data_IF_261180935113
#
_entry.id   IF_261180935113
#
_cell.length_a   1.000
_cell.length_b   1.000
_cell.length_c   1.000
_cell.angle_alpha   90.00
_cell.angle_beta   90.00
_cell.angle_gamma   90.00
#
_symmetry.space_group_name_H-M   'P 1'
#
loop_
_entity.id
_entity.type
_entity.pdbx_description
1 polymer ?
#
# COMPACT_ATOMS: atom_id res chain seq x y z
N UNK A 1 -23.92 3.39 -4.92
CA UNK A 1 -23.75 2.10 -5.48
C UNK A 1 -22.55 1.79 -6.04
N UNK A 2 -21.96 3.25 -6.60
CA UNK A 2 -20.52 2.36 -7.27
C UNK A 2 -19.46 2.46 -6.24
N UNK A 3 -19.62 3.11 -4.82
CA UNK A 3 -19.06 2.44 -3.48
C UNK A 3 -19.12 0.79 -3.60
N UNK A 4 -20.08 0.22 -3.57
CA UNK A 4 -20.36 -0.88 -2.85
C UNK A 4 -20.16 -2.13 -4.13
N UNK A 5 -19.78 -1.90 -5.49
CA UNK A 5 -19.02 -2.56 -6.84
C UNK A 5 -17.84 -2.22 -6.73
N UNK A 6 -17.05 -0.90 -6.24
CA UNK A 6 -15.77 -1.00 -5.71
C UNK A 6 -15.57 -1.81 -4.53
N UNK A 7 -15.73 -2.03 -3.73
CA UNK A 7 -15.64 -2.74 -2.30
C UNK A 7 -15.88 -4.22 -2.61
N UNK A 8 -16.81 -4.99 -3.05
CA UNK A 8 -17.12 -6.06 -3.70
C UNK A 8 -15.83 -6.85 -4.86
N UNK A 9 -15.77 -5.93 -5.71
CA UNK A 9 -14.42 -5.90 -6.63
C UNK A 9 -13.47 -6.02 -5.74
N UNK A 10 -12.98 -5.78 -4.67
CA UNK A 10 -11.47 -5.68 -3.96
C UNK A 10 -11.91 -6.76 -3.36
N UNK A 11 -13.14 -6.80 -2.23
CA UNK A 11 -13.20 -8.22 -1.50
C UNK A 11 -12.76 -9.86 -2.19
N UNK A 12 -13.27 -10.01 -2.98
CA UNK A 12 -12.96 -11.01 -4.32
C UNK A 12 -11.74 -11.01 -4.70
N UNK A 13 -11.07 -9.94 -4.63
CA UNK A 13 -9.70 -10.26 -5.08
C UNK A 13 -8.75 -10.71 -4.35
N UNK A 14 -8.69 -10.18 -2.91
CA UNK A 14 -8.12 -10.09 -1.63
C UNK A 14 -8.21 -11.54 -1.12
N UNK A 15 -9.12 -11.82 -1.62
CA UNK A 15 -9.83 -13.29 -1.03
C UNK A 15 -9.21 -14.78 -2.41
N UNK A 16 -8.70 -14.14 -3.34
CA UNK A 16 -7.95 -14.96 -3.90
C UNK A 16 -6.03 -15.05 -3.95
N UNK A 17 -5.63 -14.42 -2.74
CA UNK A 17 -4.62 -14.28 -2.72
C UNK A 17 -4.18 -14.87 -0.92
N UNK A 18 -3.04 -15.90 -1.16
CA UNK A 18 -2.64 -16.50 0.06
C UNK A 18 -1.99 -15.63 1.19
N UNK A 19 -1.65 -15.50 2.41
CA UNK A 19 -1.18 -15.36 2.86
C UNK A 19 0.34 -14.60 2.67
N UNK A 20 1.29 -15.73 2.45
CA UNK A 20 2.14 -16.07 1.51
C UNK A 20 2.38 -15.06 0.38
N UNK A 21 1.28 -14.54 -0.60
CA UNK A 21 1.35 -13.58 -1.99
C UNK A 21 1.49 -12.55 -1.39
N UNK A 22 0.37 -12.77 -0.22
CA UNK A 22 0.65 -11.10 0.33
C UNK A 22 1.44 -10.39 1.13
N UNK A 23 2.54 -11.11 1.83
CA UNK A 23 4.05 -11.35 2.08
C UNK A 23 4.76 -10.73 1.14
N UNK A 24 4.63 -11.76 -0.07
CA UNK A 24 5.74 -11.41 -1.25
C UNK A 24 4.92 -10.26 -2.04
N UNK A 25 3.97 -9.60 -2.00
CA UNK A 25 3.36 -8.34 -2.70
C UNK A 25 4.47 -7.31 -1.90
N UNK A 26 4.08 -6.85 -0.91
CA UNK A 26 3.99 -5.84 0.09
C UNK A 26 5.74 -5.68 0.32
N UNK A 27 6.30 -6.77 0.56
CA UNK A 27 7.85 -6.86 0.61
C UNK A 27 8.48 -6.66 -0.41
N UNK A 28 7.92 -6.45 -2.37
CA UNK A 28 8.67 -5.85 -3.20
C UNK A 28 9.30 -4.19 -3.00
N UNK A 29 10.18 -4.50 -3.23
CA UNK A 29 11.16 -2.91 -2.90
C UNK A 29 9.77 -1.81 -3.39
N UNK A 30 9.77 -0.81 -2.71
CA UNK A 30 9.23 0.57 -3.57
C UNK A 30 7.52 0.45 -3.27
N UNK A 31 7.19 -0.82 -2.18
CA UNK A 31 5.89 -0.85 -2.27
C UNK A 31 5.72 -0.18 -0.38
N UNK A 32 6.59 -0.39 0.39
CA UNK A 32 6.14 -0.10 1.61
C UNK A 32 7.17 1.37 1.55
N UNK A 33 8.03 2.10 1.20
CA UNK A 33 8.53 3.29 0.47
C UNK A 33 6.74 4.29 0.26
N UNK A 34 6.00 3.81 -0.89
CA UNK A 34 4.81 4.52 -1.20
C UNK A 34 3.78 4.42 0.44
N UNK A 35 3.44 2.99 0.74
CA UNK A 35 2.78 3.40 1.97
C UNK A 35 3.62 4.47 2.78
N UNK A 36 4.57 4.47 3.34
CA UNK A 36 5.18 5.40 4.47
C UNK A 36 4.86 6.72 3.93
N UNK A 37 5.50 6.92 2.23
CA UNK A 37 4.96 8.36 2.05
C UNK A 37 4.01 8.71 2.18
N UNK A 38 2.71 8.18 1.77
CA UNK A 38 1.38 8.49 1.94
C UNK A 38 0.91 8.50 3.67
N UNK A 39 1.27 8.01 4.35
CA UNK A 39 1.23 8.01 5.92
C UNK A 39 0.78 9.77 6.62
N UNK A 40 2.12 10.16 6.15
CA UNK A 40 2.00 12.08 6.36
C UNK A 40 0.49 12.50 6.34
N UNK A 41 0.43 12.10 4.59
CA UNK A 41 -0.48 13.43 3.79
C UNK A 41 -1.32 12.46 2.39
N UNK A 42 -2.26 13.03 1.98
CA UNK A 42 -2.50 12.56 0.37
C UNK A 42 -1.06 13.19 -0.09
N UNK A 43 -0.99 12.49 -1.55
CA UNK A 43 -0.16 12.65 -2.61
C UNK A 43 -0.29 13.14 -3.86
N UNK A 44 -0.03 13.71 -4.53
CA UNK A 44 -0.33 13.24 -5.97
C UNK A 44 0.74 12.19 -6.98
N UNK A 45 0.80 12.11 -7.78
CA UNK A 45 1.81 11.26 -8.38
C UNK A 45 3.03 11.64 -8.04
N UNK A 46 3.06 12.47 -8.95
CA UNK A 46 4.66 13.46 -9.13
C UNK A 46 5.35 13.70 -7.90
N UNK A 47 4.54 14.15 -6.63
CA UNK A 47 5.22 13.58 -5.50
C UNK A 47 5.63 12.67 -4.45
N UNK A 48 4.77 11.71 -4.56
CA UNK A 48 5.05 9.94 -4.47
C UNK A 48 6.06 9.55 -5.30
N UNK A 49 6.54 9.89 -6.65
CA UNK A 49 7.33 9.72 -7.62
C UNK A 49 8.85 10.68 -7.18
N UNK A 50 8.62 11.69 -6.52
CA UNK A 50 9.90 12.45 -6.30
C UNK A 50 10.66 11.68 -4.87
N UNK A 51 9.72 11.68 -3.51
CA UNK A 51 9.85 11.03 -2.60
C UNK A 51 10.26 9.49 -2.36
N UNK A 52 9.53 8.97 -3.37
CA UNK A 52 10.35 7.14 -3.33
C UNK A 52 10.89 7.17 -4.37
N UNK A 53 11.42 7.87 -4.80
CA UNK A 53 12.43 7.70 -6.31
C UNK A 53 12.06 6.63 -6.86
N UNK A 54 11.41 5.81 -7.66
CA UNK A 54 10.48 5.45 -7.94
C UNK A 54 10.43 5.88 -9.81
N UNK A 55 10.75 5.22 -10.78
CA UNK A 55 10.14 5.69 -11.92
C UNK A 55 8.60 5.72 -12.06
N UNK A 56 8.25 6.42 -13.18
CA UNK A 56 6.65 6.36 -13.09
C UNK A 56 5.92 4.84 -13.31
N UNK A 57 6.86 4.36 -14.58
CA UNK A 57 6.22 2.80 -15.16
C UNK A 57 6.05 2.00 -13.53
N UNK A 58 7.44 2.27 -12.71
CA UNK A 58 6.99 1.31 -11.39
C UNK A 58 6.01 1.89 -10.64
N UNK A 59 6.13 3.17 -10.53
CA UNK A 59 5.43 3.67 -9.52
C UNK A 59 3.80 3.61 -9.62
N UNK A 60 3.30 3.42 -11.16
CA UNK A 60 2.05 3.52 -11.71
C UNK A 60 1.86 1.79 -11.36
N UNK A 61 2.56 0.81 -11.69
CA UNK A 61 2.22 -0.29 -11.20
C UNK A 61 2.00 -0.78 -10.17
N UNK A 62 2.83 -0.02 -8.94
CA UNK A 62 2.28 -0.44 -7.47
C UNK A 62 1.59 0.16 -6.75
N UNK A 63 1.18 1.76 -7.37
CA UNK A 63 -0.29 1.98 -6.66
C UNK A 63 -1.50 1.36 -7.26
N UNK A 64 -1.36 1.16 -8.66
CA UNK A 64 -2.61 -0.11 -9.27
C UNK A 64 -2.73 -1.23 -8.11
N UNK A 65 -1.53 -1.52 -7.47
CA UNK A 65 -1.97 -2.74 -6.72
C UNK A 65 -2.76 -2.98 -5.64
N UNK A 66 -1.34 -2.12 -4.97
CA UNK A 66 -1.99 -1.07 -3.32
C UNK A 66 -3.52 -0.80 -3.56
N UNK A 67 -3.93 -0.30 -4.63
CA UNK A 67 -5.51 0.10 -4.53
C UNK A 67 -6.24 -0.94 -5.04
N UNK A 68 -6.12 -2.12 -5.61
CA UNK A 68 -6.44 -3.48 -5.52
C UNK A 68 -6.98 -4.10 -4.72
N UNK A 69 -5.95 -3.74 -4.03
CA UNK A 69 -5.80 -4.84 -2.02
C UNK A 69 -6.56 -3.67 -1.24
N UNK A 70 -6.94 -2.16 -1.76
CA UNK A 70 -7.57 -1.43 -1.16
C UNK A 70 -7.06 -0.90 0.34
N UNK A 71 -6.13 -0.63 0.22
CA UNK A 71 -4.41 -0.32 0.75
C UNK A 71 -4.24 1.34 0.45
N UNK A 72 -4.32 1.96 -0.17
CA UNK A 72 -4.53 3.02 -1.11
C UNK A 72 -5.87 3.34 -1.61
N UNK A 73 -6.03 5.03 -1.97
CA UNK A 73 -7.17 5.05 -2.80
C UNK A 73 -6.85 6.37 -3.32
N UNK A 74 -7.48 6.68 -4.94
CA UNK A 74 -7.09 7.26 -5.69
C UNK A 74 -8.68 8.59 -5.60
N UNK A 75 -8.70 10.10 -4.65
CA UNK A 75 -9.31 10.37 -5.06
C UNK A 75 -8.79 12.29 -5.42
N UNK A 76 -9.62 13.20 -6.01
CA UNK A 76 -9.22 14.03 -6.64
C UNK A 76 -7.64 14.29 -6.97
N UNK A 77 -7.17 13.55 -8.26
CA UNK A 77 -5.61 12.91 -8.15
C UNK A 77 -4.88 13.03 -7.04
N UNK A 78 -5.18 12.81 -6.02
CA UNK A 78 -4.39 12.49 -4.78
C UNK A 78 -4.36 11.03 -4.47
N UNK A 79 -3.38 10.82 -3.84
CA UNK A 79 -3.30 9.35 -3.15
C UNK A 79 -3.72 9.44 -1.95
N UNK A 80 -4.17 8.66 -0.97
CA UNK A 80 -4.24 8.49 0.22
C UNK A 80 -4.29 7.06 0.81
N UNK A 81 -4.07 6.78 2.41
CA UNK A 81 -3.78 5.71 2.89
C UNK A 81 -5.48 5.10 3.02
N UNK A 82 -5.61 4.10 2.70
CA UNK A 82 -7.22 3.60 3.61
C UNK A 82 -6.99 3.08 5.15
N UNK A 83 -8.42 3.02 5.79
CA UNK A 83 -8.07 2.59 6.99
C UNK A 83 -6.91 1.23 7.13
N UNK A 84 -7.00 0.48 5.93
CA UNK A 84 -6.33 -0.82 5.71
C UNK A 84 -5.24 -0.84 5.86
N UNK A 85 -4.71 0.64 4.98
CA UNK A 85 -3.58 0.80 4.64
C UNK A 85 -2.48 0.87 5.43
N UNK A 86 -3.21 1.96 6.65
CA UNK A 86 -2.93 2.78 8.08
C UNK A 86 -2.18 1.06 8.67
N UNK A 87 -3.52 0.10 8.94
CA UNK A 87 -3.45 -0.83 9.85
C UNK A 87 -1.97 -1.78 9.43
N UNK A 88 -2.04 -2.07 8.02
CA UNK A 88 -0.70 -2.46 7.43
C UNK A 88 0.77 -1.92 8.29
N UNK A 89 1.00 -0.68 7.83
CA UNK A 89 2.05 0.02 8.14
C UNK A 89 2.03 -0.20 9.81
N UNK A 90 1.28 0.01 10.83
CA UNK A 90 1.45 -0.28 12.28
C UNK A 90 2.07 -1.62 11.98
N UNK A 91 1.11 -2.62 11.46
CA UNK A 91 2.07 -3.89 11.76
C UNK A 91 2.82 -4.86 11.24
N UNK A 92 3.88 -3.95 10.02
CA UNK A 92 5.19 -4.02 9.55
C UNK A 92 5.89 -3.10 10.84
N UNK A 93 5.23 -2.28 11.42
CA UNK A 93 6.37 -1.01 12.22
C UNK A 93 6.32 -2.65 13.67
N UNK A 94 5.60 -2.86 14.10
CA UNK A 94 5.79 -3.94 15.38
C UNK A 94 6.15 -5.11 15.34
N UNK A 95 6.13 -5.30 13.36
CA UNK A 95 7.21 -6.40 13.13
C UNK A 95 8.48 -6.26 13.66
N UNK A 96 8.46 -5.28 12.73
CA UNK A 96 10.25 -4.93 12.52
C UNK A 96 10.95 -4.57 13.78
N UNK A 97 9.84 -4.26 15.38
CA UNK A 97 10.33 -3.95 16.34
C UNK A 97 10.80 -5.26 16.82
N UNK A 98 9.61 -6.21 16.60
CA UNK A 98 9.99 -7.85 16.98
C UNK A 98 11.01 -7.96 16.56
N UNK A 99 11.57 -7.81 15.12
CA UNK A 99 12.65 -8.48 14.54
C UNK A 99 13.88 -7.96 15.41
N UNK A 100 14.19 -6.61 15.97
CA UNK A 100 15.05 -6.03 15.85
C UNK A 100 15.52 -6.33 17.31
N UNK A 101 14.63 -7.04 18.32
CA UNK A 101 14.95 -7.52 19.67
C UNK A 101 15.37 -8.91 19.63
N UNK A 102 15.62 -9.38 18.72
CA UNK A 102 16.34 -10.63 18.35
C UNK A 102 17.85 -10.74 18.27
N UNK A 103 17.90 -9.14 17.77
CA UNK A 103 19.56 -8.75 17.37
C UNK A 103 20.18 -8.37 18.70
N UNK A 104 19.98 -8.26 20.20
CA UNK A 104 20.09 -7.68 21.47
C UNK A 104 20.48 -9.43 22.46
#
# INVERSE_FOLDING_TARGET
>A
MLTVLVSEVTEAARNSYSTGDLLRIIGRRGMTDILYCLESEPKRFSQIMFETRLNPSILDRHLKVLIKLGLVVKEDNLYRLTESGTKVIESIEELTHVLRKVEE
#
